data_IF_510933148219
#
_entry.id   IF_510933148219
#
_cell.length_a   1.000
_cell.length_b   1.000
_cell.length_c   1.000
_cell.angle_alpha   90.00
_cell.angle_beta   90.00
_cell.angle_gamma   90.00
#
_symmetry.space_group_name_H-M   'P 1'
#
loop_
_entity.id
_entity.type
_entity.pdbx_description
1 polymer ?
#
# COMPACT_ATOMS: atom_id res chain seq x y z
N UNK A 1 10.56 -11.56 -9.51
CA UNK A 1 8.89 -11.76 -8.89
C UNK A 1 8.72 -11.26 -7.91
N UNK A 2 7.24 -9.98 -7.58
CA UNK A 2 7.09 -9.08 -6.89
C UNK A 2 6.57 -10.36 -5.71
N UNK A 3 7.05 -10.44 -4.34
CA UNK A 3 6.77 -11.51 -3.41
C UNK A 3 5.17 -11.21 -2.67
N UNK A 4 4.01 -10.12 -3.50
CA UNK A 4 2.91 -10.40 -3.39
C UNK A 4 2.66 -9.58 -4.82
N UNK A 5 1.59 -10.23 -5.08
CA UNK A 5 0.61 -9.70 -6.36
C UNK A 5 -0.54 -9.48 -5.68
N UNK A 6 -0.28 -7.67 -6.14
CA UNK A 6 -1.29 -6.91 -5.71
C UNK A 6 -2.39 -6.69 -6.29
N UNK A 7 -3.03 -7.69 -7.41
CA UNK A 7 -4.37 -7.60 -8.18
C UNK A 7 -4.93 -8.97 -6.94
N UNK A 8 -4.53 -9.97 -6.33
CA UNK A 8 -4.82 -10.97 -5.55
C UNK A 8 -4.96 -10.72 -4.31
N UNK A 9 -4.32 -10.06 -3.89
CA UNK A 9 -3.72 -9.93 -2.42
C UNK A 9 -4.09 -8.77 -1.72
N UNK A 10 -5.29 -8.61 -1.03
CA UNK A 10 -5.62 -7.13 -0.48
C UNK A 10 -4.63 -6.31 0.44
N UNK A 11 -5.08 -5.21 0.32
CA UNK A 11 -4.38 -4.13 1.27
C UNK A 11 -4.08 -4.43 2.78
N UNK A 12 -5.11 -4.93 2.99
CA UNK A 12 -4.79 -5.42 4.64
C UNK A 12 -3.61 -6.51 4.74
N UNK A 13 -3.56 -7.60 3.99
CA UNK A 13 -2.31 -8.73 4.03
C UNK A 13 -1.11 -8.08 3.78
N UNK A 14 -1.15 -6.81 2.44
CA UNK A 14 0.16 -6.37 2.73
C UNK A 14 0.66 -5.18 4.19
N UNK A 15 -0.20 -5.21 4.36
CA UNK A 15 -0.19 -4.21 5.33
C UNK A 15 0.12 -4.56 7.17
N UNK A 16 -0.63 -5.74 6.66
CA UNK A 16 -0.03 -6.64 8.05
C UNK A 16 1.89 -7.28 7.97
N UNK A 17 2.28 -7.23 7.05
CA UNK A 17 3.33 -6.70 6.96
C UNK A 17 4.20 -5.48 6.76
N UNK A 18 5.15 -5.80 7.93
CA UNK A 18 5.87 -4.43 8.68
C UNK A 18 6.54 -3.87 7.72
N UNK A 19 7.07 -4.53 6.39
CA UNK A 19 8.23 -3.95 5.71
C UNK A 19 7.11 -2.78 4.86
N UNK A 20 6.06 -3.59 4.34
CA UNK A 20 4.79 -2.70 3.56
C UNK A 20 4.37 -1.37 4.58
N UNK A 21 3.85 -1.29 5.99
CA UNK A 21 3.70 -0.62 6.45
C UNK A 21 4.75 0.20 6.63
N UNK A 22 6.13 0.00 7.19
CA UNK A 22 7.34 0.91 7.10
C UNK A 22 7.37 1.74 5.80
N UNK A 23 7.08 1.33 4.56
CA UNK A 23 6.93 2.08 3.06
C UNK A 23 6.06 3.11 2.91
N UNK A 24 4.69 2.66 3.66
CA UNK A 24 3.43 3.05 3.98
C UNK A 24 3.81 4.15 4.33
N UNK A 25 4.39 4.07 5.58
CA UNK A 25 4.39 5.05 6.92
C UNK A 25 5.54 6.64 6.58
N UNK A 26 6.78 5.79 5.59
CA UNK A 26 7.28 6.70 5.01
C UNK A 26 7.06 7.79 3.94
N UNK A 27 5.95 7.14 3.16
CA UNK A 27 5.65 7.91 1.95
C UNK A 27 4.50 8.76 2.68
N UNK A 28 3.56 8.30 3.34
CA UNK A 28 2.44 8.65 4.28
C UNK A 28 2.36 8.68 5.49
N UNK A 29 2.63 8.97 6.17
CA UNK A 29 3.06 9.57 7.30
C UNK A 29 1.45 9.62 8.20
N UNK A 30 0.63 8.23 8.58
CA UNK A 30 -0.45 8.55 9.54
C UNK A 30 -1.24 7.66 8.41
N UNK A 31 -1.09 7.27 7.38
CA UNK A 31 -1.76 6.60 6.35
C UNK A 31 -2.25 4.89 7.34
N UNK A 32 -1.33 4.13 8.23
CA UNK A 32 -1.73 3.38 8.80
C UNK A 32 -2.55 3.28 9.93
N UNK A 33 -2.34 4.57 9.99
CA UNK A 33 -3.62 5.04 11.58
C UNK A 33 -4.99 5.91 10.56
N UNK A 34 -5.21 6.23 9.70
CA UNK A 34 -6.06 6.70 9.42
C UNK A 34 -7.11 5.79 9.23
N UNK A 35 -8.30 6.09 9.73
CA UNK A 35 -9.56 5.54 9.32
C UNK A 35 -9.93 5.09 7.79
N UNK A 36 -9.52 5.26 6.68
CA UNK A 36 -9.46 5.14 5.47
C UNK A 36 -8.79 3.74 5.82
N UNK A 37 -7.44 3.33 6.14
CA UNK A 37 -6.50 1.96 6.07
C UNK A 37 -8.13 0.92 6.46
N UNK A 38 -8.50 1.12 7.54
CA UNK A 38 -9.84 -0.08 8.16
C UNK A 38 -10.46 -0.01 6.31
N UNK A 39 -10.96 0.56 5.86
CA UNK A 39 -11.64 0.44 4.54
C UNK A 39 -11.14 -0.28 3.69
N UNK A 40 -9.64 0.47 3.48
CA UNK A 40 -8.45 0.09 2.41
C UNK A 40 -8.18 -1.24 2.47
N UNK A 41 -8.18 -1.99 3.60
CA UNK A 41 -7.79 -3.06 4.25
C UNK A 41 -8.48 -4.38 3.71
N UNK A 42 -9.52 -3.91 3.14
CA UNK A 42 -10.75 -4.82 2.87
C UNK A 42 -10.65 -4.99 1.12
N UNK A 43 -10.08 -4.18 0.76
CA UNK A 43 -9.73 -3.54 -0.48
C UNK A 43 -9.10 -4.80 -1.03
N UNK A 44 -8.47 -4.93 -2.86
CA UNK A 44 -7.44 -5.37 -3.27
C UNK A 44 -6.63 -4.31 -2.87
N UNK A 45 -5.12 -4.38 -3.07
CA UNK A 45 -4.25 -3.46 -3.18
C UNK A 45 -3.77 -3.04 -4.06
N UNK A 46 -4.22 -2.83 -5.13
CA UNK A 46 -4.68 -2.33 -6.58
C UNK A 46 -5.52 -1.02 -6.36
N UNK A 47 -6.48 -1.84 -6.00
CA UNK A 47 -7.46 -0.56 -5.53
C UNK A 47 -7.02 0.61 -4.82
N UNK A 48 -6.42 0.14 -3.52
CA UNK A 48 -5.85 0.72 -2.42
C UNK A 48 -4.82 1.61 -2.77
N UNK A 49 -4.21 0.86 -3.33
CA UNK A 49 -2.86 1.56 -3.93
C UNK A 49 -3.26 3.15 -4.88
N UNK A 50 -4.60 2.76 -6.38
CA UNK A 50 -5.28 3.24 -6.72
C UNK A 50 -5.84 4.68 -6.04
N UNK A 51 -6.46 4.15 -4.68
CA UNK A 51 -7.39 5.36 -3.91
C UNK A 51 -6.21 6.10 -3.51
N UNK A 52 -5.03 5.50 -2.90
CA UNK A 52 -4.29 6.40 -2.23
C UNK A 52 -3.53 7.05 -3.03
N UNK A 53 -3.52 7.18 -4.71
CA UNK A 53 -2.37 7.83 -5.35
C UNK A 53 -2.96 9.37 -5.81
N UNK A 54 -4.83 8.96 -5.89
CA UNK A 54 -5.55 9.96 -5.41
C UNK A 54 -5.41 11.14 -4.84
N UNK A 55 -4.98 10.47 -3.29
CA UNK A 55 -4.50 11.13 -1.92
C UNK A 55 -3.29 11.96 -1.69
N UNK A 56 -2.24 10.68 -1.80
CA UNK A 56 -1.08 11.05 -1.93
C UNK A 56 -0.15 11.45 -2.83
N UNK A 57 -1.26 11.77 -3.96
CA UNK A 57 0.06 11.96 -5.62
C UNK A 57 0.16 10.32 -6.00
N UNK A 58 0.30 10.90 -7.57
CA UNK A 58 1.03 9.32 -8.51
C UNK A 58 2.33 9.24 -7.98
N UNK A 59 2.99 10.08 -7.85
CA UNK A 59 4.41 10.23 -7.71
C UNK A 59 4.90 9.21 -6.61
N UNK A 60 4.22 9.62 -5.62
CA UNK A 60 4.14 8.77 -3.73
C UNK A 60 3.82 7.08 -3.93
N UNK A 61 2.80 6.93 -4.87
CA UNK A 61 2.50 5.81 -5.35
C UNK A 61 3.63 4.55 -6.20
N UNK A 62 4.06 5.62 -7.18
CA UNK A 62 4.88 4.78 -8.00
C UNK A 62 5.97 4.74 -6.90
N UNK A 63 6.41 5.44 -6.08
CA UNK A 63 7.69 5.03 -4.99
C UNK A 63 7.41 3.56 -4.13
N UNK A 64 5.69 3.70 -3.77
CA UNK A 64 5.23 2.56 -2.46
C UNK A 64 5.37 1.57 -3.45
N UNK A 65 4.80 1.25 -4.92
CA UNK A 65 5.09 0.13 -5.76
C UNK A 65 6.02 -0.33 -6.19
N UNK A 66 6.92 0.50 -6.56
CA UNK A 66 8.38 -0.29 -6.51
C UNK A 66 8.96 -0.36 -5.58
N UNK A 67 9.00 0.32 -4.52
CA UNK A 67 9.41 -0.18 -2.90
C UNK A 67 8.62 -1.92 -2.69
N UNK A 68 7.30 -1.59 -2.48
CA UNK A 68 6.93 -3.13 -2.38
C UNK A 68 7.08 -4.51 -3.63
N UNK A 69 7.48 -3.80 -5.04
CA UNK A 69 7.95 -4.82 -5.73
C UNK A 69 9.15 -5.16 -5.36
N UNK A 70 9.93 -4.52 -5.01
CA UNK A 70 11.44 -4.69 -4.30
C UNK A 70 11.91 -5.80 -3.56
N UNK A 71 10.55 -5.85 -2.95
CA UNK A 71 9.99 -6.79 -1.52
C UNK A 71 10.01 -8.18 -2.08
N UNK A 72 10.89 -8.98 -2.50
CA UNK A 72 10.80 -9.96 -3.05
C UNK A 72 11.09 -11.16 -2.21
#
# INVERSE_FOLDING_TARGET
MARYDINTTTMGALLDDPEVAAIMEKHAPGVTSNPMIGMVRGMSAAQAIGMAGAMIGADKIEAIKADIDALA
#
